data_IF_712100523595
#
_entry.id   IF_712100523595
#
_cell.length_a   1.000
_cell.length_b   1.000
_cell.length_c   1.000
_cell.angle_alpha   90.00
_cell.angle_beta   90.00
_cell.angle_gamma   90.00
#
_symmetry.space_group_name_H-M   'P 1'
#
loop_
_entity.id
_entity.type
_entity.pdbx_description
1 polymer ?
#
# COMPACT_ATOMS: atom_id res chain seq x y z
N UNK A 1 -5.68 -6.80 -17.52
CA UNK A 1 -6.20 -6.87 -18.98
C UNK A 1 -5.21 -6.87 -19.83
N UNK A 2 -4.12 -6.58 -19.87
CA UNK A 2 -2.89 -6.39 -20.33
C UNK A 2 -1.91 -8.44 -20.47
N UNK A 3 -2.61 -8.98 -19.04
CA UNK A 3 -1.96 -10.31 -18.70
C UNK A 3 -3.15 -11.69 -19.60
N UNK A 4 -4.19 -10.71 -19.68
CA UNK A 4 -5.23 -11.93 -20.41
C UNK A 4 -4.89 -12.22 -21.85
N UNK A 5 -4.98 -11.29 -22.26
CA UNK A 5 -4.37 -11.16 -23.30
C UNK A 5 -3.91 -11.95 -23.60
N UNK A 6 -2.07 -11.85 -23.11
CA UNK A 6 -0.29 -12.43 -23.07
C UNK A 6 -0.92 -13.94 -23.18
N UNK A 7 -1.89 -14.53 -22.07
CA UNK A 7 -2.24 -15.72 -21.48
C UNK A 7 -2.99 -16.39 -23.48
N UNK A 8 -4.09 -15.40 -23.38
CA UNK A 8 -4.85 -16.07 -24.91
C UNK A 8 -4.11 -16.04 -25.95
N UNK A 9 -3.20 -15.21 -26.22
CA UNK A 9 -2.09 -15.20 -27.59
C UNK A 9 -1.40 -16.63 -27.27
N UNK A 10 -0.88 -17.22 -26.30
CA UNK A 10 -0.09 -18.08 -26.09
C UNK A 10 -1.01 -19.11 -25.96
N UNK A 11 -1.89 -19.45 -25.92
CA UNK A 11 -2.82 -20.39 -25.65
C UNK A 11 -2.84 -21.03 -23.76
N UNK A 12 -2.28 -20.14 -23.23
CA UNK A 12 -1.76 -20.70 -21.46
C UNK A 12 -3.12 -21.18 -20.77
N UNK A 13 -4.43 -20.56 -21.32
CA UNK A 13 -4.96 -21.22 -20.48
C UNK A 13 -6.10 -21.77 -19.44
N UNK A 14 -5.33 -23.23 -20.01
CA UNK A 14 -5.57 -24.48 -19.62
C UNK A 14 -4.28 -24.30 -18.13
N UNK A 15 -3.01 -24.24 -18.31
CA UNK A 15 -1.95 -24.19 -17.39
C UNK A 15 -2.42 -22.85 -15.72
N UNK A 16 -2.88 -22.02 -16.67
CA UNK A 16 -3.43 -20.67 -15.51
C UNK A 16 -4.68 -21.56 -14.82
N UNK A 17 -5.62 -22.09 -15.40
CA UNK A 17 -7.01 -22.36 -14.68
C UNK A 17 -6.07 -23.31 -13.84
N UNK A 18 -5.78 -24.06 -13.97
CA UNK A 18 -4.91 -24.84 -12.97
C UNK A 18 -4.20 -24.42 -11.93
N UNK A 19 -3.19 -23.47 -12.11
CA UNK A 19 -2.27 -22.96 -11.16
C UNK A 19 -3.70 -22.19 -9.94
N UNK A 20 -4.29 -21.38 -10.43
CA UNK A 20 -5.35 -21.04 -10.14
C UNK A 20 -6.56 -21.58 -9.11
N UNK A 21 -6.89 -22.86 -10.02
CA UNK A 21 -7.65 -24.17 -8.67
C UNK A 21 -6.44 -24.59 -8.02
N UNK A 22 -5.22 -25.25 -8.08
CA UNK A 22 -4.67 -25.75 -6.88
C UNK A 22 -4.36 -24.42 -6.04
N UNK A 23 -4.17 -22.78 -5.71
CA UNK A 23 -3.93 -22.20 -5.15
C UNK A 23 -5.39 -22.30 -4.57
N UNK A 24 -6.76 -22.20 -5.36
CA UNK A 24 -8.18 -22.19 -4.67
C UNK A 24 -8.24 -23.52 -3.59
N UNK A 25 -7.85 -24.66 -3.70
CA UNK A 25 -8.49 -25.83 -3.09
C UNK A 25 -7.20 -25.23 -1.84
N UNK A 26 -6.43 -25.11 -1.19
CA UNK A 26 -5.74 -24.70 -0.75
C UNK A 26 -6.10 -23.25 0.21
N UNK A 27 -6.95 -22.24 -0.64
CA UNK A 27 -7.38 -21.35 0.03
C UNK A 27 -9.01 -22.48 0.83
N UNK A 28 -9.37 -23.01 -0.24
CA UNK A 28 -10.48 -23.87 0.59
C UNK A 28 -10.09 -24.65 2.12
N UNK A 29 -9.20 -25.61 1.77
CA UNK A 29 -9.04 -25.99 3.18
C UNK A 29 -8.62 -24.73 4.18
N UNK A 30 -8.05 -23.95 4.17
CA UNK A 30 -7.72 -22.62 5.50
C UNK A 30 -9.50 -21.95 5.41
N UNK A 31 -10.50 -21.64 4.71
CA UNK A 31 -11.66 -21.46 4.75
C UNK A 31 -12.33 -22.52 5.51
N UNK A 32 -12.28 -23.68 5.35
CA UNK A 32 -13.13 -25.26 5.93
C UNK A 32 -12.59 -24.81 7.44
N UNK A 33 -11.12 -25.11 7.86
CA UNK A 33 -10.46 -24.76 8.98
C UNK A 33 -10.80 -24.01 9.68
N UNK A 34 -11.05 -22.72 9.30
CA UNK A 34 -11.66 -21.49 10.17
C UNK A 34 -13.47 -21.60 10.53
N UNK A 35 -13.70 -22.01 9.24
CA UNK A 35 -15.36 -22.28 9.52
C UNK A 35 -15.76 -23.19 10.77
N UNK A 36 -14.96 -23.72 10.42
CA UNK A 36 -15.28 -25.07 11.47
C UNK A 36 -14.85 -24.95 13.15
N UNK A 37 -13.66 -23.72 12.81
CA UNK A 37 -13.22 -23.45 14.02
C UNK A 37 -14.36 -22.68 15.07
N UNK A 38 -15.05 -21.74 14.27
CA UNK A 38 -15.92 -20.65 14.10
C UNK A 38 -17.19 -21.17 14.81
N UNK A 39 -17.84 -22.66 14.04
CA UNK A 39 -18.95 -23.65 14.27
C UNK A 39 -18.46 -23.84 16.07
N UNK A 40 -17.36 -24.93 16.19
CA UNK A 40 -16.78 -25.08 17.69
C UNK A 40 -16.71 -24.02 18.19
N UNK A 41 -16.65 -22.93 18.28
CA UNK A 41 -16.77 -21.95 19.41
C UNK A 41 -18.10 -21.48 19.35
N UNK A 42 -19.31 -21.38 18.39
CA UNK A 42 -20.62 -20.73 18.43
C UNK A 42 -21.49 -22.13 19.39
N UNK A 43 -20.65 -23.42 19.10
CA UNK A 43 -21.71 -24.65 19.96
C UNK A 43 -21.15 -24.23 21.17
N UNK A 44 -19.92 -23.54 21.41
CA UNK A 44 -19.12 -23.82 23.23
C UNK A 44 -19.96 -22.63 23.55
N UNK A 45 -19.52 -21.32 23.06
CA UNK A 45 -20.91 -20.13 23.43
C UNK A 45 -22.26 -20.81 23.88
N UNK A 46 -22.80 -21.46 22.79
CA UNK A 46 -24.50 -22.13 22.87
C UNK A 46 -24.57 -22.81 23.93
N UNK A 47 -23.63 -23.78 24.73
CA UNK A 47 -23.58 -24.38 25.87
C UNK A 47 -23.41 -24.33 26.82
N UNK A 48 -22.39 -23.32 27.03
CA UNK A 48 -21.76 -22.91 28.38
C UNK A 48 -22.99 -22.22 29.57
N UNK A 49 -23.85 -21.89 28.72
CA UNK A 49 -24.98 -20.96 29.25
C UNK A 49 -25.39 -21.53 30.03
N UNK A 50 -25.99 -22.84 29.38
CA UNK A 50 -27.10 -23.63 29.54
C UNK A 50 -26.42 -24.81 30.81
N UNK A 51 -25.25 -25.01 30.86
CA UNK A 51 -24.76 -25.52 31.95
C UNK A 51 -24.59 -25.06 33.11
N UNK A 52 -23.92 -23.60 33.00
CA UNK A 52 -24.18 -23.04 34.06
C UNK A 52 -25.53 -22.49 34.50
N UNK A 53 -26.40 -22.83 33.53
CA UNK A 53 -28.01 -22.80 34.49
C UNK A 53 -28.31 -23.87 35.19
N UNK A 54 -28.15 -24.94 34.59
CA UNK A 54 -28.54 -26.23 35.27
C UNK A 54 -27.62 -26.13 36.52
N UNK A 55 -26.33 -26.05 36.66
CA UNK A 55 -25.03 -25.95 37.91
C UNK A 55 -25.79 -25.10 38.98
N UNK A 56 -26.40 -24.23 38.59
CA UNK A 56 -26.65 -22.91 39.60
C UNK A 56 -27.88 -23.32 40.43
N UNK A 57 -28.88 -24.06 39.18
CA UNK A 57 -30.17 -24.55 40.22
C UNK A 57 -30.08 -26.34 40.58
N UNK A 58 -28.34 -26.85 40.75
CA UNK A 58 -28.70 -27.93 41.14
C UNK A 58 -27.52 -27.32 42.40
N UNK A 59 -26.60 -26.41 42.65
CA UNK A 59 -26.37 -26.21 43.95
C UNK A 59 -27.20 -25.74 44.70
N UNK A 60 -28.32 -24.68 44.22
CA UNK A 60 -29.10 -24.01 45.02
C UNK A 60 -30.05 -25.50 45.75
N UNK A 61 -30.41 -26.28 44.94
CA UNK A 61 -31.31 -27.57 45.43
C UNK A 61 -30.59 -28.40 46.37
N UNK A 62 -29.46 -28.41 45.53
CA UNK A 62 -28.78 -30.35 46.30
C UNK A 62 -27.86 -29.43 47.94
N UNK A 63 -27.15 -28.30 47.65
CA UNK A 63 -26.34 -27.30 48.26
C UNK A 63 -27.25 -26.71 49.40
N UNK A 64 -27.49 -26.00 48.77
CA UNK A 64 -28.25 -25.00 49.64
C UNK A 64 -29.63 -24.94 50.03
N UNK A 65 -30.40 -26.25 49.84
CA UNK A 65 -31.88 -27.42 50.64
C UNK A 65 -32.73 -26.05 50.32
N UNK A 66 -32.88 -25.65 49.38
CA UNK A 66 -34.27 -24.65 49.26
C UNK A 66 -34.66 -25.23 48.14
N UNK A 67 -35.97 -24.85 48.41
CA UNK A 67 -37.07 -25.56 47.24
C UNK A 67 -37.10 -24.91 45.71
N UNK A 68 -36.91 -25.49 44.94
CA UNK A 68 -37.24 -25.07 43.37
C UNK A 68 -38.54 -24.68 43.14
N UNK A 69 -39.29 -23.32 43.54
CA UNK A 69 -40.41 -23.29 43.12
C UNK A 69 -40.40 -22.84 41.65
N UNK A 70 -41.75 -23.24 40.47
CA UNK A 70 -41.79 -22.68 39.45
C UNK A 70 -41.34 -21.35 39.18
N UNK A 71 -42.25 -20.55 40.15
CA UNK A 71 -42.02 -18.68 40.58
C UNK A 71 -40.40 -18.20 40.35
N UNK A 72 -39.21 -19.45 41.20
CA UNK A 72 -37.91 -18.98 41.15
C UNK A 72 -37.31 -19.28 39.66
N UNK A 73 -38.16 -20.67 38.97
CA UNK A 73 -37.32 -21.18 38.04
C UNK A 73 -37.53 -20.32 36.87
N UNK A 74 -38.30 -19.79 36.51
CA UNK A 74 -39.16 -18.96 35.10
C UNK A 74 -38.42 -17.55 35.90
N UNK A 75 -38.59 -16.92 36.59
CA UNK A 75 -37.89 -15.76 37.12
C UNK A 75 -36.68 -15.87 36.79
N UNK A 76 -35.75 -16.26 37.21
CA UNK A 76 -34.52 -16.35 37.00
C UNK A 76 -33.77 -17.24 36.03
N UNK A 77 -34.77 -18.20 35.45
CA UNK A 77 -34.56 -18.64 33.53
C UNK A 77 -34.71 -17.14 33.13
N UNK A 78 -35.40 -15.95 32.95
CA UNK A 78 -35.72 -14.95 32.10
C UNK A 78 -34.30 -14.02 32.78
N UNK A 79 -33.66 -13.55 33.13
CA UNK A 79 -32.47 -13.57 33.74
C UNK A 79 -31.01 -14.28 33.16
N UNK A 80 -31.42 -15.34 33.24
CA UNK A 80 -30.07 -16.35 32.83
C UNK A 80 -30.07 -15.81 31.17
N UNK A 81 -31.36 -16.16 30.55
CA UNK A 81 -31.12 -15.74 29.18
C UNK A 81 -30.95 -14.16 28.81
N UNK A 82 -30.98 -12.96 29.37
CA UNK A 82 -30.18 -11.79 29.54
C UNK A 82 -29.13 -11.72 29.52
N UNK A 83 -28.70 -12.90 30.69
CA UNK A 83 -26.77 -13.16 30.41
C UNK A 83 -26.20 -13.54 29.30
N UNK A 84 -26.94 -14.02 28.72
CA UNK A 84 -26.41 -15.20 27.84
C UNK A 84 -26.36 -14.47 26.51
N UNK A 85 -27.45 -13.40 26.64
CA UNK A 85 -26.78 -12.59 25.16
C UNK A 85 -26.27 -11.55 24.90
N UNK A 86 -25.48 -11.21 26.68
CA UNK A 86 -24.58 -10.20 26.43
C UNK A 86 -23.34 -11.11 26.19
N UNK A 87 -23.43 -12.03 26.45
CA UNK A 87 -22.09 -12.85 26.71
C UNK A 87 -21.83 -13.21 25.11
N UNK A 88 -22.93 -13.47 24.49
CA UNK A 88 -22.30 -13.96 22.98
C UNK A 88 -22.22 -12.53 22.27
N UNK A 89 -22.62 -11.50 22.77
CA UNK A 89 -22.06 -10.60 21.91
C UNK A 89 -20.45 -9.84 22.14
N UNK A 90 -20.38 -9.99 23.76
CA UNK A 90 -18.73 -9.85 23.73
C UNK A 90 -17.65 -10.68 22.84
N UNK A 91 -18.38 -12.41 23.05
CA UNK A 91 -17.55 -13.21 22.22
C UNK A 91 -17.70 -12.80 20.73
N UNK A 92 -18.37 -12.35 20.06
CA UNK A 92 -18.39 -11.47 19.07
C UNK A 92 -17.54 -10.29 18.71
N UNK A 93 -17.70 -9.52 19.94
CA UNK A 93 -16.72 -8.02 19.75
C UNK A 93 -15.48 -7.84 19.87
N UNK A 94 -15.10 -9.07 20.83
CA UNK A 94 -13.43 -9.66 20.87
C UNK A 94 -12.61 -9.09 19.50
N UNK A 95 -13.01 -10.30 18.31
CA UNK A 95 -12.21 -10.85 17.28
C UNK A 95 -12.84 -9.85 16.51
N UNK A 96 -13.37 -9.00 16.33
CA UNK A 96 -13.66 -7.67 15.60
C UNK A 96 -13.05 -6.39 15.88
N UNK A 97 -12.81 -6.28 17.33
CA UNK A 97 -11.41 -5.17 18.08
C UNK A 97 -10.24 -5.56 17.86
N UNK A 98 -9.93 -6.87 17.45
CA UNK A 98 -8.51 -7.51 17.61
C UNK A 98 -7.96 -6.84 15.87
N UNK A 99 -9.04 -7.16 14.42
CA UNK A 99 -8.80 -7.03 13.80
C UNK A 99 -8.84 -5.62 13.45
N UNK A 100 -9.70 -4.47 13.89
CA UNK A 100 -9.11 -3.32 13.62
C UNK A 100 -8.26 -2.70 14.38
N UNK A 101 -8.09 -3.24 15.80
CA UNK A 101 -6.42 -2.68 15.85
C UNK A 101 -5.49 -2.87 14.72
N UNK A 102 -5.12 -4.24 14.58
CA UNK A 102 -4.25 -4.38 13.58
C UNK A 102 -4.66 -3.98 11.77
N UNK A 103 -5.70 -3.96 11.41
CA UNK A 103 -5.75 -2.99 10.69
C UNK A 103 -5.89 -1.57 10.64
N UNK A 104 -6.12 -0.88 11.92
CA UNK A 104 -5.63 0.55 11.99
C UNK A 104 -4.21 0.81 12.67
N UNK A 105 -3.43 0.02 12.73
CA UNK A 105 -1.59 -0.40 12.88
C UNK A 105 -1.14 0.04 11.24
N UNK A 106 -1.67 -1.32 10.19
CA UNK A 106 -1.57 -0.99 9.01
C UNK A 106 -1.58 -0.21 8.05
N UNK A 107 -2.56 0.71 8.48
CA UNK A 107 -3.04 2.58 8.04
C UNK A 107 -1.69 3.19 8.85
N UNK A 108 -2.23 3.11 10.34
CA UNK A 108 -0.60 4.13 10.53
C UNK A 108 0.45 4.00 9.78
N UNK A 109 0.97 2.92 9.94
CA UNK A 109 2.33 2.37 9.48
C UNK A 109 2.46 2.78 7.64
N UNK A 110 1.28 2.75 6.93
CA UNK A 110 1.44 3.56 5.89
C UNK A 110 1.21 4.69 6.15
N UNK A 111 0.81 5.63 6.63
CA UNK A 111 0.75 7.11 6.50
C UNK A 111 1.73 7.73 7.33
N UNK A 112 2.55 6.89 8.08
CA UNK A 112 3.50 7.71 9.03
C UNK A 112 5.28 7.70 8.44
N UNK A 113 5.04 6.12 8.06
CA UNK A 113 6.45 4.97 7.39
C UNK A 113 7.07 5.32 6.49
N UNK A 114 5.52 5.22 5.30
CA UNK A 114 5.74 5.32 3.71
C UNK A 114 6.59 6.61 3.08
N UNK A 115 8.25 5.82 2.87
CA UNK A 115 9.17 7.26 2.06
C UNK A 115 8.51 8.30 0.94
N UNK A 116 8.97 9.09 1.48
CA UNK A 116 8.12 10.33 0.58
C UNK A 116 9.32 10.81 -0.10
N UNK A 117 9.16 11.47 -1.41
CA UNK A 117 10.23 12.17 -2.32
C UNK A 117 10.96 12.79 -1.68
N UNK A 118 11.94 13.31 -2.13
CA UNK A 118 12.51 14.74 -1.66
C UNK A 118 11.97 15.96 -1.36
N UNK A 119 11.16 16.30 -2.14
CA UNK A 119 10.37 17.36 -2.29
C UNK A 119 9.86 17.41 -1.02
N UNK A 120 8.71 16.61 -0.93
CA UNK A 120 7.52 15.97 0.03
C UNK A 120 8.22 15.90 1.67
N UNK A 121 9.52 15.41 1.08
CA UNK A 121 10.29 15.03 3.05
C UNK A 121 10.39 16.79 3.81
N UNK A 122 10.02 16.51 4.66
CA UNK A 122 10.76 18.15 5.46
C UNK A 122 11.73 17.51 5.44
N UNK A 123 12.85 18.89 5.02
CA UNK A 123 14.16 19.39 4.96
C UNK A 123 14.24 19.02 6.42
N UNK A 124 15.46 18.27 6.92
CA UNK A 124 15.64 17.83 8.03
C UNK A 124 16.49 19.43 8.22
N UNK A 125 16.51 20.03 8.99
CA UNK A 125 16.88 21.60 9.58
C UNK A 125 18.55 21.22 10.23
N UNK A 126 19.08 20.23 9.86
CA UNK A 126 20.05 19.34 10.51
C UNK A 126 21.31 19.08 9.71
N UNK A 127 21.25 18.72 8.61
CA UNK A 127 22.20 18.39 7.80
C UNK A 127 22.55 20.01 6.34
N UNK A 128 22.94 21.14 6.76
CA UNK A 128 23.77 21.83 6.10
C UNK A 128 24.54 21.35 5.14
N UNK A 129 23.90 20.45 4.21
CA UNK A 129 24.37 20.05 3.05
C UNK A 129 24.91 21.36 2.09
N UNK A 130 26.21 22.07 2.10
CA UNK A 130 26.72 22.94 1.53
C UNK A 130 26.64 22.37 -0.01
N UNK A 131 25.90 22.30 -0.19
CA UNK A 131 25.43 22.28 -1.75
C UNK A 131 25.79 23.14 -2.98
N UNK A 132 26.61 23.34 -3.23
CA UNK A 132 26.70 23.80 -4.64
C UNK A 132 25.54 24.97 -5.07
N UNK A 133 24.02 24.32 -5.29
CA UNK A 133 23.17 24.17 -5.65
C UNK A 133 22.75 26.27 -5.96
N UNK A 134 22.75 26.64 -4.47
CA UNK A 134 22.51 28.24 -4.15
C UNK A 134 23.60 29.49 -5.78
N UNK A 135 24.09 28.25 -6.41
CA UNK A 135 25.41 28.88 -7.66
C UNK A 135 24.64 28.68 -8.81
N UNK A 136 23.72 27.42 -8.84
CA UNK A 136 23.53 27.01 -10.22
C UNK A 136 22.16 27.43 -10.01
N UNK A 137 21.49 28.53 -9.63
CA UNK A 137 20.12 29.06 -9.98
C UNK A 137 19.57 29.16 -11.17
N UNK A 138 20.37 29.12 -12.26
CA UNK A 138 20.12 29.23 -13.70
C UNK A 138 19.84 28.66 -14.73
N UNK A 139 20.92 27.47 -14.19
CA UNK A 139 21.18 26.03 -14.88
C UNK A 139 20.19 25.24 -14.56
N UNK A 140 19.65 24.54 -15.73
CA UNK A 140 18.98 23.04 -15.57
C UNK A 140 19.98 21.71 -15.50
N UNK A 141 20.25 21.32 -14.39
CA UNK A 141 20.99 19.94 -14.48
C UNK A 141 20.96 19.83 -13.10
N UNK A 142 22.44 19.05 -12.90
CA UNK A 142 22.86 18.39 -11.73
C UNK A 142 24.45 18.06 -12.56
N UNK A 143 25.27 17.81 -11.13
CA UNK A 143 26.91 17.42 -10.92
C UNK A 143 26.98 16.90 -9.82
N UNK A 144 27.70 15.73 -10.00
CA UNK A 144 28.25 14.85 -8.54
C UNK A 144 27.55 14.55 -8.06
N UNK A 145 26.53 13.60 -8.71
CA UNK A 145 25.27 13.04 -7.75
C UNK A 145 24.78 11.77 -8.16
N UNK A 146 24.69 11.36 -6.66
CA UNK A 146 23.77 10.15 -7.17
C UNK A 146 22.34 9.66 -6.77
N UNK A 147 21.53 9.17 -8.09
CA UNK A 147 19.99 9.36 -7.80
C UNK A 147 19.42 7.48 -7.78
N UNK A 148 18.59 7.23 -6.83
CA UNK A 148 18.24 5.98 -6.30
C UNK A 148 16.80 6.07 -6.44
N UNK A 149 15.99 4.54 -6.54
CA UNK A 149 14.71 4.71 -6.34
C UNK A 149 14.34 4.72 -4.51
N UNK A 150 15.22 4.06 -4.03
CA UNK A 150 14.68 3.85 -2.80
C UNK A 150 16.18 4.68 -1.46
N UNK A 151 15.74 5.07 -0.29
CA UNK A 151 16.78 5.49 0.21
C UNK A 151 17.29 4.30 1.05
N UNK A 152 16.65 3.17 1.44
CA UNK A 152 16.97 1.79 2.49
C UNK A 152 17.87 1.22 1.20
N UNK A 153 19.47 1.10 1.72
CA UNK A 153 20.45 0.20 1.02
C UNK A 153 20.03 -1.46 1.13
N UNK A 154 18.83 -2.02 1.88
CA UNK A 154 18.21 -3.18 1.79
C UNK A 154 16.65 -3.55 1.06
N UNK A 155 15.84 -2.43 0.69
CA UNK A 155 14.85 -2.56 0.45
C UNK A 155 14.80 -1.94 -1.57
N UNK A 156 15.52 -2.49 -1.82
CA UNK A 156 15.87 -1.82 -3.81
C UNK A 156 15.20 -3.22 -4.75
N UNK A 157 14.32 -3.03 -5.39
CA UNK A 157 13.89 -3.91 -6.02
C UNK A 157 14.80 -4.39 -6.79
N UNK A 158 14.36 -6.16 -6.21
CA UNK A 158 15.63 -7.09 -6.72
C UNK A 158 16.21 -7.00 -7.98
N UNK A 159 17.12 -6.91 -8.31
CA UNK A 159 17.51 -7.06 -9.44
C UNK A 159 18.15 -8.36 -9.81
N UNK A 160 18.34 -8.93 -10.79
CA UNK A 160 18.67 -10.40 -11.28
C UNK A 160 20.31 -10.40 -10.44
N UNK A 161 21.17 -9.01 -10.80
CA UNK A 161 22.07 -8.77 -9.90
C UNK A 161 21.59 -8.53 -8.39
N UNK A 162 22.34 -8.52 -7.16
CA UNK A 162 22.20 -8.15 -6.16
C UNK A 162 22.80 -6.68 -5.78
N UNK A 163 22.99 -5.81 -6.64
CA UNK A 163 22.93 -4.45 -6.45
C UNK A 163 22.05 -3.64 -7.13
N UNK A 164 22.07 -2.32 -6.01
CA UNK A 164 20.89 -1.47 -6.06
C UNK A 164 20.89 -0.61 -7.49
N UNK A 165 20.59 -0.47 -8.46
CA UNK A 165 20.59 0.39 -9.39
C UNK A 165 20.63 2.08 -8.63
N UNK A 166 22.18 2.18 -9.13
CA UNK A 166 22.29 3.89 -8.84
C UNK A 166 22.87 4.47 -10.45
N UNK A 167 21.72 5.69 -10.39
CA UNK A 167 22.62 6.58 -11.74
C UNK A 167 23.43 7.32 -10.91
N UNK A 168 24.59 7.42 -11.88
CA UNK A 168 25.68 8.24 -11.40
C UNK A 168 25.98 9.20 -12.49
N UNK A 169 26.44 10.45 -11.74
CA UNK A 169 26.39 11.88 -12.69
C UNK A 169 27.77 12.04 -11.68
N UNK A 170 28.85 11.70 -12.33
CA UNK A 170 30.40 12.20 -12.10
C UNK A 170 30.34 13.33 -12.28
N UNK A 171 30.19 14.55 -13.35
CA UNK A 171 30.13 15.42 -14.15
C UNK A 171 29.22 16.16 -14.19
N UNK A 172 29.52 17.39 -15.14
CA UNK A 172 28.28 18.25 -15.12
C UNK A 172 27.47 17.78 -16.34
N UNK A 173 26.42 17.81 -15.62
CA UNK A 173 25.18 17.58 -16.41
C UNK A 173 24.13 18.26 -16.73
N UNK A 174 24.27 19.60 -17.59
CA UNK A 174 23.53 20.62 -17.84
C UNK A 174 22.88 20.29 -18.97
N UNK A 175 21.27 20.69 -18.86
CA UNK A 175 20.61 21.00 -20.08
C UNK A 175 20.43 22.50 -20.30
N UNK A 176 20.57 22.30 -21.95
CA UNK A 176 20.31 24.13 -22.10
C UNK A 176 18.87 24.52 -22.88
N UNK A 177 18.34 25.72 -21.79
CA UNK A 177 17.56 26.29 -22.05
C UNK A 177 16.94 26.57 -23.38
N UNK A 178 15.94 26.19 -23.59
CA UNK A 178 15.12 27.23 -25.24
C UNK A 178 15.82 26.38 -26.01
N UNK A 179 16.87 25.30 -25.87
CA UNK A 179 16.85 24.58 -27.12
C UNK A 179 16.83 23.00 -26.30
N UNK A 180 16.65 22.07 -27.92
CA UNK A 180 15.99 21.05 -28.00
C UNK A 180 17.99 20.04 -27.25
N UNK A 181 17.18 19.50 -26.34
CA UNK A 181 18.53 18.20 -25.73
C UNK A 181 18.06 17.10 -26.04
N UNK A 182 19.47 16.20 -26.37
CA UNK A 182 18.96 14.85 -26.84
C UNK A 182 20.14 13.70 -25.52
N UNK A 183 19.06 12.46 -25.43
CA UNK A 183 19.79 11.73 -24.54
C UNK A 183 19.96 10.59 -25.32
N UNK A 184 21.03 9.84 -25.43
CA UNK A 184 21.54 8.62 -26.31
C UNK A 184 22.42 7.52 -25.41
N UNK A 185 21.72 6.29 -25.33
CA UNK A 185 22.73 5.81 -24.74
C UNK A 185 22.32 4.16 -25.06
N UNK A 186 22.61 2.68 -25.06
CA UNK A 186 22.10 1.78 -25.14
C UNK A 186 21.11 1.33 -24.13
N UNK A 187 20.27 0.52 -24.68
CA UNK A 187 19.45 -0.27 -23.82
C UNK A 187 19.84 -0.71 -22.22
N UNK A 188 18.78 -0.45 -20.90
CA UNK A 188 19.49 -0.49 -19.75
C UNK A 188 20.11 0.71 -18.94
N UNK A 189 20.81 1.59 -19.81
CA UNK A 189 21.84 2.70 -19.64
C UNK A 189 20.98 3.48 -18.68
N UNK A 190 20.21 3.83 -18.40
CA UNK A 190 19.32 4.59 -17.39
C UNK A 190 18.70 5.61 -17.90
N UNK A 191 18.38 6.04 -18.88
CA UNK A 191 18.02 7.12 -19.73
C UNK A 191 16.62 7.26 -19.31
N UNK A 192 16.04 6.55 -19.45
CA UNK A 192 14.38 6.34 -18.80
C UNK A 192 14.80 7.25 -17.08
N UNK A 193 15.68 6.60 -16.25
CA UNK A 193 15.84 6.86 -14.52
C UNK A 193 16.12 8.71 -14.63
N UNK A 194 16.92 8.82 -15.88
CA UNK A 194 17.79 10.37 -15.88
C UNK A 194 16.19 11.29 -15.92
N UNK A 195 15.30 10.99 -16.49
CA UNK A 195 13.96 11.31 -16.82
C UNK A 195 13.38 12.19 -15.48
N UNK A 196 13.09 10.35 -14.83
CA UNK A 196 12.77 10.10 -13.60
C UNK A 196 13.14 11.24 -12.68
N UNK A 197 14.63 11.33 -12.55
CA UNK A 197 15.05 12.06 -11.41
C UNK A 197 14.75 14.07 -12.11
N UNK A 198 15.11 13.89 -13.26
CA UNK A 198 14.29 15.55 -13.52
C UNK A 198 13.48 15.94 -12.99
N UNK A 199 12.45 14.87 -12.72
CA UNK A 199 10.92 14.75 -12.39
C UNK A 199 10.89 14.52 -10.84
N UNK A 200 12.12 14.32 -9.93
CA UNK A 200 11.99 14.31 -8.59
C UNK A 200 11.57 13.35 -8.81
N UNK A 201 11.13 12.37 -9.09
CA UNK A 201 10.65 11.09 -8.24
C UNK A 201 11.83 9.77 -8.02
N UNK A 202 13.15 10.37 -8.06
CA UNK A 202 14.42 9.79 -7.55
C UNK A 202 14.81 10.69 -6.53
N UNK A 203 15.47 9.80 -5.66
CA UNK A 203 16.09 10.37 -4.21
C UNK A 203 17.45 10.95 -4.64
N UNK A 204 17.68 11.89 -4.63
CA UNK A 204 19.23 12.70 -4.76
C UNK A 204 20.31 12.25 -3.41
N UNK A 205 21.59 12.20 -3.93
CA UNK A 205 22.03 11.37 -3.08
C UNK A 205 23.93 12.60 -3.42
N UNK A 206 24.20 13.61 -3.13
CA UNK A 206 25.51 14.36 -3.31
C UNK A 206 26.31 13.62 -2.71
N UNK A 207 27.58 13.36 -3.75
CA UNK A 207 28.83 13.12 -3.60
C UNK A 207 29.87 13.44 -3.22
N UNK A 208 29.41 14.65 -2.95
CA UNK A 208 30.68 15.87 -2.39
C UNK A 208 30.47 17.31 -2.32
N UNK A 209 31.17 18.30 -1.94
CA UNK A 209 30.61 19.70 -1.48
C UNK A 209 30.55 20.42 -2.51
N UNK A 210 30.65 19.79 -4.05
CA UNK A 210 30.72 20.62 -5.33
C UNK A 210 29.33 19.87 -6.03
N UNK A 211 28.50 18.76 -5.21
CA UNK A 211 27.49 18.53 -6.19
C UNK A 211 26.37 19.40 -6.05
N UNK A 212 25.57 19.36 -7.12
CA UNK A 212 24.64 20.30 -7.08
C UNK A 212 23.22 19.46 -7.77
N UNK A 213 22.36 20.38 -7.89
CA UNK A 213 20.91 20.10 -8.42
C UNK A 213 20.22 21.12 -8.87
N UNK A 214 19.66 21.50 -9.65
CA UNK A 214 18.64 22.46 -10.26
C UNK A 214 17.76 22.03 -10.55
N UNK A 215 16.09 21.82 -10.36
CA UNK A 215 15.48 21.78 -11.22
C UNK A 215 13.83 22.55 -11.16
N UNK A 216 14.21 23.50 -11.30
CA UNK A 216 13.17 24.73 -11.77
C UNK A 216 12.24 24.73 -12.18
N UNK A 217 10.83 24.56 -11.32
CA UNK A 217 9.50 23.87 -12.00
C UNK A 217 8.05 25.29 -12.04
N UNK A 218 8.94 26.08 -12.06
CA UNK A 218 7.84 27.79 -11.96
C UNK A 218 7.36 27.46 -13.40
N UNK A 219 7.84 27.33 -14.36
CA UNK A 219 7.01 27.15 -15.84
C UNK A 219 6.29 25.80 -16.19
N UNK A 220 6.22 24.72 -15.38
CA UNK A 220 5.41 23.87 -15.26
C UNK A 220 6.49 22.86 -15.95
N UNK A 221 6.19 21.44 -15.89
CA UNK A 221 7.02 20.28 -16.48
C UNK A 221 5.83 19.30 -17.15
N UNK A 222 6.08 19.11 -18.56
CA UNK A 222 5.21 17.80 -18.94
C UNK A 222 5.96 16.93 -19.29
N UNK A 223 5.59 15.92 -18.70
CA UNK A 223 6.16 14.35 -18.81
C UNK A 223 5.23 13.83 -19.84
N UNK A 224 6.29 12.44 -21.04
CA UNK A 224 5.80 11.67 -21.74
C UNK A 224 6.23 10.50 -21.55
N UNK A 225 5.48 9.67 -20.48
CA UNK A 225 5.85 8.15 -20.19
C UNK A 225 6.35 7.16 -21.31
N UNK A 226 7.04 6.56 -21.55
CA UNK A 226 7.24 5.25 -22.28
C UNK A 226 6.08 4.23 -22.70
N UNK A 227 5.33 3.91 -21.72
CA UNK A 227 3.97 3.46 -21.40
C UNK A 227 3.20 4.08 -21.13
N UNK A 228 1.93 4.55 -22.78
CA UNK A 228 1.35 5.92 -22.39
C UNK A 228 0.21 5.03 -21.47
N UNK A 229 -0.24 6.35 -20.61
CA UNK A 229 -1.58 6.39 -19.41
C UNK A 229 -2.99 6.79 -20.13
N UNK A 230 -3.79 6.62 -20.09
CA UNK A 230 -5.08 6.83 -20.45
C UNK A 230 -6.18 7.24 -19.75
N UNK A 231 -6.86 7.72 -19.25
CA UNK A 231 -8.03 7.92 -18.11
C UNK A 231 -9.00 7.31 -19.17
N UNK A 232 -10.12 6.28 -18.19
CA UNK A 232 -11.35 6.18 -18.85
C UNK A 232 -12.07 6.83 -19.17
N UNK A 233 -12.33 8.22 -19.69
CA UNK A 233 -12.51 8.99 -20.23
C UNK A 233 -12.86 9.69 -21.92
N UNK A 234 -13.35 10.46 -22.12
CA UNK A 234 -13.44 10.56 -23.81
C UNK A 234 -11.55 11.09 -24.63
N UNK A 235 -11.93 11.13 -25.58
CA UNK A 235 -10.08 11.21 -26.02
C UNK A 235 -10.23 12.86 -25.50
N UNK A 236 -11.15 13.75 -26.28
CA UNK A 236 -10.89 15.29 -25.66
C UNK A 236 -10.71 15.54 -24.33
N UNK A 237 -11.04 14.70 -23.36
CA UNK A 237 -11.09 14.89 -21.62
C UNK A 237 -9.00 14.54 -21.74
N UNK A 238 -9.28 13.29 -22.29
CA UNK A 238 -7.93 12.70 -21.83
C UNK A 238 -6.94 13.82 -22.61
N UNK A 239 -7.00 14.48 -23.28
CA UNK A 239 -6.31 15.99 -24.42
C UNK A 239 -6.34 16.82 -23.56
N UNK A 240 -7.35 16.92 -23.16
CA UNK A 240 -7.49 18.75 -21.98
C UNK A 240 -7.37 18.33 -20.78
N UNK A 241 -7.16 17.23 -20.28
CA UNK A 241 -6.15 16.77 -18.99
C UNK A 241 -6.85 17.67 -17.74
N UNK A 242 -8.15 18.40 -17.65
CA UNK A 242 -8.81 19.02 -16.59
C UNK A 242 -8.25 20.75 -17.10
N UNK A 243 -7.78 21.16 -18.29
CA UNK A 243 -8.23 22.22 -18.73
C UNK A 243 -9.19 22.94 -19.65
N UNK A 244 -9.77 23.74 -19.71
CA UNK A 244 -10.75 24.67 -20.07
C UNK A 244 -10.66 23.83 -21.79
N UNK A 245 -12.08 23.91 -22.55
CA UNK A 245 -11.95 23.90 -23.50
C UNK A 245 -11.75 25.37 -24.43
N UNK A 246 -10.25 25.00 -25.64
CA UNK A 246 -10.37 26.05 -26.61
C UNK A 246 -10.09 25.52 -27.68
N UNK A 247 -11.08 26.03 -28.42
CA UNK A 247 -11.19 25.25 -30.06
C UNK A 247 -10.12 25.64 -30.83
N UNK A 248 -9.84 26.80 -30.94
CA UNK A 248 -8.83 27.29 -31.35
C UNK A 248 -7.44 26.73 -31.60
N UNK A 249 -6.99 26.26 -30.25
CA UNK A 249 -6.20 25.83 -29.28
C UNK A 249 -5.48 24.42 -29.83
N UNK A 250 -6.79 23.78 -29.60
CA UNK A 250 -7.47 22.15 -29.45
C UNK A 250 -6.99 21.41 -31.38
N UNK A 251 -6.99 22.56 -31.89
CA UNK A 251 -7.48 22.56 -33.38
C UNK A 251 -5.83 22.30 -34.19
N UNK A 252 -5.06 22.79 -33.38
CA UNK A 252 -3.71 23.18 -33.66
C UNK A 252 -2.81 21.94 -33.66
#
# INVERSE_FOLDING_TARGET
MSVLRMIKLFGWDSRVNDEVTAKREEELKSIFKTKMLRLANNIINHTVPLVHMVVTYATFTLIMKQDLTASIVFSSMTAFNMLRLQMLRLSTMVPGMITANVSLGRVADFLQNTELLDTFAKQATEDVVIDASAVHKDELGCANAHFTWTNDPTDGTVTPSRQTFRLRIDDDLIFKQGSFNLIVGPTGSGKTSILMALLGEMHYIPLGPNSWINLPRDGGVAFAAQESWVQNETIRDNILFGAPYDEERYKK
#
